data_IF_144586092205
#
_entry.id   IF_144586092205
#
_cell.length_a   1.000
_cell.length_b   1.000
_cell.length_c   1.000
_cell.angle_alpha   90.00
_cell.angle_beta   90.00
_cell.angle_gamma   90.00
#
_symmetry.space_group_name_H-M   'P 1'
#
loop_
_entity.id
_entity.type
_entity.pdbx_description
1 polymer ?
#
# COMPACT_ATOMS: atom_id res chain seq x y z
N UNK A 1 3.68 0.11 6.81
CA UNK A 1 2.97 0.14 5.38
C UNK A 1 4.08 0.25 4.68
N UNK A 2 4.33 -0.99 4.26
CA UNK A 2 5.99 -2.15 3.39
C UNK A 2 5.59 -1.31 1.72
N UNK A 3 4.49 -1.35 1.37
CA UNK A 3 4.13 -1.19 0.06
C UNK A 3 4.60 0.10 -0.53
N UNK A 4 5.22 0.84 -0.16
CA UNK A 4 5.51 2.18 -0.15
C UNK A 4 7.11 2.30 -0.27
N UNK A 5 7.46 1.22 0.26
CA UNK A 5 8.83 0.91 0.69
C UNK A 5 9.68 -0.30 -0.61
N UNK A 6 8.53 -0.93 -1.13
CA UNK A 6 8.86 -2.08 -2.14
C UNK A 6 8.55 -1.80 -3.23
N UNK A 7 7.25 -1.17 -3.68
CA UNK A 7 7.27 -0.72 -4.64
C UNK A 7 7.33 0.45 -5.55
N UNK A 8 6.77 1.63 -4.72
CA UNK A 8 6.69 2.91 -4.27
C UNK A 8 8.17 3.58 -4.55
N UNK A 9 9.02 3.00 -3.85
CA UNK A 9 10.43 3.51 -3.51
C UNK A 9 10.92 3.96 -4.72
N UNK A 10 11.34 3.22 -6.14
CA UNK A 10 12.07 3.76 -7.36
C UNK A 10 11.13 5.50 -7.37
N UNK A 11 10.08 5.40 -7.66
CA UNK A 11 9.03 6.16 -8.27
C UNK A 11 9.34 7.61 -7.26
N UNK A 12 9.35 7.24 -5.77
CA UNK A 12 9.73 8.23 -4.76
C UNK A 12 10.69 9.17 -5.11
N UNK A 13 11.45 7.97 -4.80
CA UNK A 13 13.05 8.56 -4.83
C UNK A 13 13.81 9.29 -6.12
N UNK A 14 12.83 8.61 -7.61
CA UNK A 14 13.42 9.44 -9.16
C UNK A 14 12.75 10.39 -9.13
N UNK A 15 11.35 10.35 -8.62
CA UNK A 15 10.94 11.58 -9.38
C UNK A 15 9.83 12.31 -8.41
N UNK A 16 9.64 11.80 -6.87
CA UNK A 16 9.22 12.82 -5.86
C UNK A 16 7.70 12.15 -6.11
N UNK A 17 7.57 10.95 -6.80
CA UNK A 17 6.05 10.81 -7.03
C UNK A 17 5.48 9.49 -6.53
N UNK A 18 4.26 9.33 -6.20
CA UNK A 18 3.38 8.52 -5.62
C UNK A 18 2.42 7.89 -6.86
N UNK A 19 2.25 6.74 -7.64
CA UNK A 19 1.58 7.00 -8.82
C UNK A 19 0.15 5.94 -8.25
N UNK A 20 -1.17 6.20 -8.21
CA UNK A 20 -1.88 5.53 -8.58
C UNK A 20 -3.30 5.70 -8.85
N UNK A 21 -4.32 4.68 -9.49
CA UNK A 21 -5.72 4.81 -9.97
C UNK A 21 -6.62 4.79 -9.10
N UNK A 22 -6.24 5.47 -8.17
CA UNK A 22 -7.59 5.56 -6.50
C UNK A 22 -8.35 6.44 -7.06
N UNK A 23 -8.31 7.41 -7.61
CA UNK A 23 -8.73 8.54 -7.42
C UNK A 23 -8.92 9.33 -6.07
N UNK A 24 -9.67 10.09 -5.36
CA UNK A 24 -9.89 10.04 -4.17
C UNK A 24 -10.65 9.26 -3.37
N UNK A 25 -9.90 8.28 -3.59
CA UNK A 25 -10.51 6.84 -2.56
C UNK A 25 -9.52 6.97 -1.60
N UNK A 26 -9.98 6.70 -0.01
CA UNK A 26 -9.60 6.66 0.84
C UNK A 26 -9.04 5.28 1.64
N UNK A 27 -8.45 4.71 1.74
CA UNK A 27 -7.40 3.60 2.10
C UNK A 27 -7.14 3.15 3.54
N UNK A 28 -7.54 2.39 4.23
CA UNK A 28 -7.31 2.14 5.49
C UNK A 28 -5.79 1.39 5.34
N UNK A 29 -5.01 2.07 5.56
CA UNK A 29 -3.46 1.69 5.18
C UNK A 29 -2.47 0.87 6.53
N UNK A 30 -2.68 0.12 6.69
CA UNK A 30 -1.93 -0.98 7.43
C UNK A 30 -0.90 -1.72 7.10
N UNK A 31 0.17 -1.64 8.66
CA UNK A 31 1.27 -1.95 8.54
C UNK A 31 1.00 -3.69 8.41
N UNK A 32 2.40 -4.65 7.60
CA UNK A 32 2.88 -5.66 7.44
C UNK A 32 2.96 -6.38 9.22
N UNK A 33 3.36 -5.27 10.14
CA UNK A 33 3.46 -5.83 11.61
C UNK A 33 2.68 -5.87 12.05
N UNK A 34 1.25 -5.04 12.10
CA UNK A 34 0.10 -5.03 12.88
C UNK A 34 -1.09 -6.74 12.07
N UNK A 35 -0.87 -6.61 10.83
CA UNK A 35 -1.29 -7.90 10.25
C UNK A 35 -0.35 -8.71 10.86
N UNK A 36 1.07 -9.21 11.00
CA UNK A 36 1.18 -10.42 11.77
C UNK A 36 1.20 -10.46 13.30
N UNK A 37 1.17 -9.57 13.91
CA UNK A 37 0.64 -9.49 15.52
C UNK A 37 -0.73 -9.85 15.57
N UNK A 38 -1.85 -9.53 14.41
CA UNK A 38 -3.12 -9.95 14.52
C UNK A 38 -3.04 -11.32 14.26
N UNK A 39 -2.67 -12.13 13.21
CA UNK A 39 -2.48 -13.39 12.75
C UNK A 39 -1.69 -14.09 14.28
N UNK A 40 -0.73 -13.76 14.69
CA UNK A 40 -0.19 -13.80 15.96
C UNK A 40 -0.55 -14.57 16.86
N UNK A 41 -1.80 -13.52 16.96
CA UNK A 41 -2.86 -13.54 18.37
C UNK A 41 -3.87 -14.67 18.49
N UNK A 42 -4.48 -14.32 16.76
CA UNK A 42 -5.52 -15.37 16.17
C UNK A 42 -5.16 -16.99 16.37
N UNK A 43 -3.99 -17.25 15.71
CA UNK A 43 -3.11 -18.40 15.91
C UNK A 43 -3.08 -19.02 17.31
N UNK A 44 -2.55 -18.20 18.29
CA UNK A 44 -2.07 -18.21 19.64
C UNK A 44 -2.98 -18.48 20.49
N UNK A 45 -4.42 -17.75 20.16
CA UNK A 45 -5.36 -17.84 21.67
C UNK A 45 -5.65 -19.26 21.57
N UNK A 46 -5.92 -19.06 23.15
CA UNK A 46 -6.82 -20.31 23.58
C UNK A 46 -7.50 -21.28 23.85
N UNK A 47 -8.08 -20.06 22.75
CA UNK A 47 -9.48 -20.48 22.26
C UNK A 47 -9.75 -20.16 20.85
N UNK A 48 -9.92 -21.03 19.91
CA UNK A 48 -9.58 -20.24 18.26
C UNK A 48 -10.94 -19.79 18.17
N UNK A 49 -11.18 -18.49 17.78
CA UNK A 49 -12.14 -16.92 17.86
C UNK A 49 -13.27 -17.87 16.83
N UNK A 50 -12.76 -18.48 15.64
CA UNK A 50 -13.66 -18.92 14.43
C UNK A 50 -14.42 -18.11 13.94
N UNK A 51 -13.71 -16.65 13.67
CA UNK A 51 -14.62 -15.55 13.12
C UNK A 51 -13.76 -14.58 12.41
N UNK A 52 -14.39 -13.70 11.49
CA UNK A 52 -13.40 -13.06 10.47
C UNK A 52 -13.12 -11.51 11.41
N UNK A 53 -12.09 -11.46 11.25
CA UNK A 53 -11.51 -10.12 11.38
C UNK A 53 -11.19 -8.67 10.81
N UNK A 54 -11.70 -7.81 10.44
CA UNK A 54 -10.81 -6.82 9.59
C UNK A 54 -9.35 -6.29 9.81
N UNK A 55 -8.38 -6.66 9.61
CA UNK A 55 -7.54 -5.30 10.04
C UNK A 55 -6.67 -4.41 9.76
N UNK A 56 -7.55 -3.40 9.79
CA UNK A 56 -7.47 -2.19 9.45
C UNK A 56 -6.21 -1.17 9.61
N UNK A 57 -5.68 -0.23 9.23
CA UNK A 57 -5.53 1.08 9.61
C UNK A 57 -6.15 1.74 10.62
N UNK A 58 -5.12 2.68 11.62
CA UNK A 58 -6.13 3.57 12.09
C UNK A 58 -6.99 4.55 11.22
N UNK A 59 -6.53 4.90 10.42
CA UNK A 59 -7.05 6.30 9.29
C UNK A 59 -7.33 5.84 8.15
N UNK A 60 -8.76 6.96 7.47
CA UNK A 60 -8.76 6.43 6.26
C UNK A 60 -8.10 7.74 5.43
N UNK A 61 -6.51 7.47 4.56
CA UNK A 61 -5.88 8.07 3.88
C UNK A 61 -6.42 8.15 2.71
N UNK A 62 -6.17 8.90 2.08
CA UNK A 62 -5.93 9.09 0.78
C UNK A 62 -4.42 8.99 -0.16
N UNK A 63 -3.85 8.97 -1.29
CA UNK A 63 -2.66 8.88 -1.77
C UNK A 63 -1.85 9.87 -1.68
N UNK A 64 -3.07 10.92 -2.16
CA UNK A 64 -2.30 12.78 -0.95
C UNK A 64 -2.18 12.80 0.01
N UNK A 65 -2.69 12.25 0.82
CA UNK A 65 -2.73 12.45 2.59
C UNK A 65 -1.23 11.63 2.90
N UNK A 66 -0.96 10.02 2.75
CA UNK A 66 0.26 9.63 2.11
C UNK A 66 1.55 10.89 1.69
N UNK A 67 1.18 11.31 0.65
CA UNK A 67 2.31 11.85 -0.23
C UNK A 67 2.88 12.74 0.89
N UNK A 68 2.01 13.74 1.07
CA UNK A 68 2.16 14.39 2.73
C UNK A 68 2.69 14.24 3.85
N UNK A 69 2.49 12.64 4.34
CA UNK A 69 2.83 12.36 5.36
C UNK A 69 3.98 12.18 5.17
N UNK A 70 4.74 11.13 4.33
CA UNK A 70 5.86 11.43 3.73
C UNK A 70 7.19 12.26 3.24
N UNK A 71 6.14 13.39 2.63
CA UNK A 71 7.21 14.38 2.19
C UNK A 71 7.49 15.20 3.34
N UNK A 72 6.63 15.51 4.75
CA UNK A 72 7.16 15.73 6.10
C UNK A 72 7.90 14.90 6.67
N UNK A 73 8.07 13.42 6.92
CA UNK A 73 9.22 12.54 7.00
C UNK A 73 10.39 12.59 6.67
N UNK A 74 10.51 12.97 5.74
CA UNK A 74 11.96 13.18 4.63
C UNK A 74 12.34 14.53 4.18
N UNK A 75 11.41 15.61 4.79
CA UNK A 75 11.89 16.67 4.36
C UNK A 75 12.24 17.13 3.03
N UNK A 76 11.45 16.37 1.98
CA UNK A 76 11.60 16.23 0.87
C UNK A 76 10.26 16.08 0.19
N UNK A 77 9.86 17.29 -1.00
CA UNK A 77 8.44 17.10 -1.53
C UNK A 77 8.54 15.97 -2.49
N UNK A 78 7.06 14.75 -1.94
CA UNK A 78 6.38 14.25 -2.55
C UNK A 78 5.16 14.26 -3.26
N UNK A 79 4.19 13.91 -4.12
CA UNK A 79 3.41 14.32 -4.73
C UNK A 79 2.21 13.03 -5.09
N UNK A 80 1.12 13.14 -4.92
CA UNK A 80 0.12 11.78 -5.46
C UNK A 80 0.02 12.22 -7.17
N UNK A 81 0.38 10.92 -7.88
CA UNK A 81 0.22 11.77 -9.90
C UNK A 81 -0.86 9.99 -9.80
N UNK A 82 -2.12 11.19 -9.74
CA UNK A 82 -3.31 10.16 -10.31
C UNK A 82 -2.68 9.61 -11.63
N UNK A 83 -3.47 8.55 -12.20
CA UNK A 83 -3.17 7.78 -13.09
C UNK A 83 -4.65 7.07 -13.36
N UNK A 84 -4.75 7.31 -14.61
CA UNK A 84 -6.14 6.06 -15.43
C UNK A 84 -5.84 4.76 -15.02
N UNK A 85 -6.91 3.99 -15.33
CA UNK A 85 -7.05 2.52 -15.04
C UNK A 85 -5.91 1.99 -16.42
N UNK A 86 -6.20 2.57 -18.05
CA UNK A 86 -4.66 2.29 -18.94
C UNK A 86 -3.83 2.58 -18.45
N UNK A 87 -3.67 3.40 -18.29
CA UNK A 87 -1.88 4.04 -18.10
C UNK A 87 -1.40 3.07 -16.44
N UNK A 88 -2.54 2.34 -15.52
CA UNK A 88 -1.92 1.79 -14.64
C UNK A 88 -1.50 0.41 -15.18
N UNK A 89 -2.59 -0.35 -16.36
CA UNK A 89 -2.19 -1.69 -17.05
C UNK A 89 -1.22 -1.49 -17.85
N UNK A 90 -1.15 -0.51 -18.69
CA UNK A 90 0.30 -0.48 -19.55
C UNK A 90 1.38 -0.10 -18.83
N UNK A 91 1.26 0.06 -17.11
CA UNK A 91 2.62 0.11 -16.45
C UNK A 91 2.93 -1.42 -16.40
N UNK A 92 4.66 -1.54 -16.65
CA UNK A 92 5.11 -2.80 -16.26
C UNK A 92 5.72 -3.13 -15.04
N UNK A 93 5.66 -2.59 -14.04
CA UNK A 93 5.76 -1.95 -13.08
C UNK A 93 5.78 -3.43 -11.85
N UNK A 94 6.46 -4.18 -11.04
CA UNK A 94 7.15 -4.88 -10.43
C UNK A 94 5.89 -6.18 -10.01
N UNK A 95 4.33 -5.69 -9.78
CA UNK A 95 3.44 -6.46 -9.63
C UNK A 95 2.63 -7.37 -11.14
N UNK A 96 3.11 -6.35 -12.29
CA UNK A 96 2.91 -6.80 -13.54
C UNK A 96 3.88 -8.25 -14.11
N UNK A 97 5.33 -8.11 -13.49
CA UNK A 97 5.86 -9.18 -13.33
C UNK A 97 5.75 -10.34 -12.22
N UNK A 98 4.88 -10.00 -11.56
CA UNK A 98 4.31 -11.38 -11.27
C UNK A 98 2.98 -12.18 -11.27
N UNK A 99 2.03 -11.24 -12.39
CA UNK A 99 0.72 -12.03 -13.14
C UNK A 99 1.19 -12.64 -14.35
N UNK A 100 2.60 -12.07 -14.61
CA UNK A 100 2.89 -13.36 -15.72
C UNK A 100 3.41 -14.75 -15.71
N UNK A 101 4.03 -15.36 -14.25
CA UNK A 101 4.11 -16.77 -14.17
C UNK A 101 3.00 -17.35 -13.72
N UNK A 102 1.77 -16.92 -13.42
CA UNK A 102 0.10 -17.77 -14.01
C UNK A 102 -0.20 -18.20 -14.60
N UNK A 103 0.55 -18.63 -15.53
CA UNK A 103 0.05 -19.14 -17.10
C UNK A 103 0.76 -20.24 -16.94
N UNK A 104 0.16 -21.50 -16.15
CA UNK A 104 0.08 -22.75 -16.68
C UNK A 104 -1.45 -23.57 -17.26
#
# INVERSE_FOLDING_TARGET
MENFVTYNLPSIKEEGKIYSATGSGKIPFVSVDDVAAGGFHTLTSKQPPNSDYLVLGPELLTYADIAAIISFAIATQVVHAEWTIAELEADSGPLASMTSKSKC
#
